data_IF_604066819448
#
_entry.id   IF_604066819448
#
_cell.length_a   1.000
_cell.length_b   1.000
_cell.length_c   1.000
_cell.angle_alpha   90.00
_cell.angle_beta   90.00
_cell.angle_gamma   90.00
#
_symmetry.space_group_name_H-M   'P 1'
#
loop_
_entity.id
_entity.type
_entity.pdbx_description
1 polymer ?
#
# COMPACT_ATOMS: atom_id res chain seq x y z
N UNK A 1 4.97 -35.22 0.88
CA UNK A 1 6.26 -34.83 1.81
C UNK A 1 5.65 -32.72 1.71
N UNK A 2 6.15 -32.41 3.01
CA UNK A 2 6.05 -31.13 3.20
C UNK A 2 7.15 -29.81 3.37
N UNK A 3 7.27 -28.66 2.91
CA UNK A 3 8.01 -27.90 4.12
C UNK A 3 7.43 -26.79 4.83
N UNK A 4 8.29 -26.43 5.39
CA UNK A 4 8.14 -25.93 6.77
C UNK A 4 8.99 -24.29 6.98
N UNK A 5 8.65 -23.78 7.38
CA UNK A 5 9.12 -22.48 7.68
C UNK A 5 9.35 -21.72 9.67
N UNK A 6 9.48 -21.30 10.34
CA UNK A 6 9.21 -21.74 11.93
C UNK A 6 10.03 -19.76 11.86
N UNK A 7 9.38 -18.90 12.49
CA UNK A 7 9.55 -17.39 12.26
C UNK A 7 9.57 -17.38 14.07
N UNK A 8 10.84 -17.19 14.81
CA UNK A 8 10.75 -17.49 15.81
C UNK A 8 11.01 -15.33 16.39
N UNK A 9 9.96 -15.28 17.25
CA UNK A 9 9.25 -13.81 17.48
C UNK A 9 10.67 -13.26 18.62
N UNK A 10 11.51 -14.52 19.27
CA UNK A 10 12.54 -14.28 19.72
C UNK A 10 13.47 -13.20 18.58
N UNK A 11 13.27 -13.28 16.95
CA UNK A 11 14.30 -12.42 16.10
C UNK A 11 14.12 -11.40 16.86
N UNK A 12 12.92 -10.83 16.72
CA UNK A 12 12.53 -9.57 16.86
C UNK A 12 13.40 -8.78 18.30
N UNK A 13 13.60 -9.72 19.01
CA UNK A 13 14.01 -8.93 20.07
C UNK A 13 15.90 -8.64 19.83
N UNK A 14 16.19 -10.45 19.57
CA UNK A 14 17.66 -10.45 19.30
C UNK A 14 18.21 -9.71 18.24
N UNK A 15 17.76 -9.73 16.98
CA UNK A 15 17.77 -9.06 16.03
C UNK A 15 17.43 -7.62 15.74
N UNK A 16 16.77 -7.18 16.66
CA UNK A 16 15.87 -5.86 16.21
C UNK A 16 15.43 -5.25 17.65
N UNK A 17 16.17 -5.50 18.27
CA UNK A 17 15.59 -4.96 19.83
C UNK A 17 14.59 -4.95 20.65
N UNK A 18 13.67 -5.44 19.88
CA UNK A 18 12.04 -5.14 20.95
C UNK A 18 11.91 -6.12 21.92
N UNK A 19 11.75 -5.51 23.03
CA UNK A 19 11.64 -6.34 24.11
C UNK A 19 10.26 -7.24 23.81
N UNK A 20 10.15 -8.25 23.46
CA UNK A 20 9.08 -8.80 23.47
C UNK A 20 7.46 -8.12 22.90
N UNK A 21 7.61 -7.05 22.34
CA UNK A 21 6.31 -6.63 22.61
C UNK A 21 5.43 -6.92 21.14
N UNK A 22 6.09 -7.26 20.00
CA UNK A 22 5.72 -7.88 18.92
C UNK A 22 4.89 -9.18 19.09
N UNK A 23 3.71 -9.33 18.45
CA UNK A 23 2.84 -10.12 18.30
C UNK A 23 1.48 -10.53 17.46
N UNK A 24 1.00 -11.58 17.02
CA UNK A 24 -0.43 -11.83 16.19
C UNK A 24 -1.34 -11.25 17.51
N UNK A 25 -2.09 -10.97 17.05
CA UNK A 25 -3.83 -11.13 17.99
C UNK A 25 -4.24 -12.25 17.56
N UNK A 26 -3.60 -13.62 18.08
CA UNK A 26 -4.21 -14.75 17.87
C UNK A 26 -4.00 -15.71 19.55
N UNK A 27 -4.84 -16.63 19.35
CA UNK A 27 -4.53 -17.24 20.76
C UNK A 27 -3.62 -18.26 20.69
N UNK A 28 -2.89 -18.60 21.83
CA UNK A 28 -2.39 -19.94 21.71
C UNK A 28 -3.03 -21.05 20.76
N UNK A 29 -1.81 -21.05 19.98
CA UNK A 29 -2.01 -22.52 19.52
C UNK A 29 -3.04 -22.84 18.35
N UNK A 30 -3.23 -21.60 17.67
CA UNK A 30 -4.32 -21.54 16.64
C UNK A 30 -3.59 -21.95 15.67
N UNK A 31 -4.41 -22.90 14.36
CA UNK A 31 -3.88 -23.04 13.37
C UNK A 31 -5.14 -22.84 12.27
N UNK A 32 -4.43 -22.19 11.51
CA UNK A 32 -5.22 -21.90 10.37
C UNK A 32 -4.32 -21.84 9.11
N UNK A 33 -5.98 -22.17 7.81
CA UNK A 33 -5.35 -22.22 6.76
C UNK A 33 -5.84 -21.08 5.66
N UNK A 34 -4.48 -20.73 5.03
CA UNK A 34 -3.92 -19.59 4.34
C UNK A 34 -3.66 -19.85 3.00
N UNK A 35 -3.92 -19.20 1.44
CA UNK A 35 -2.83 -19.20 0.60
C UNK A 35 -2.13 -20.62 0.48
N UNK A 36 -3.00 -21.52 0.55
CA UNK A 36 -2.24 -23.27 -0.10
C UNK A 36 -1.57 -23.23 1.39
N UNK A 37 -1.48 -22.90 2.40
CA UNK A 37 -0.24 -22.76 3.61
C UNK A 37 -1.29 -23.44 5.11
N UNK A 38 -0.61 -24.09 5.80
CA UNK A 38 -1.03 -24.45 7.26
C UNK A 38 -0.32 -23.28 8.19
N UNK A 39 -0.77 -22.43 8.76
CA UNK A 39 -0.18 -21.82 9.89
C UNK A 39 -0.28 -21.54 11.31
N UNK A 40 0.21 -22.10 11.84
CA UNK A 40 0.21 -22.29 13.17
C UNK A 40 1.33 -21.38 14.13
N UNK A 41 0.41 -20.49 15.33
CA UNK A 41 0.90 -19.94 15.65
C UNK A 41 0.91 -19.78 17.78
N UNK A 42 1.93 -19.73 17.91
CA UNK A 42 2.48 -19.84 19.71
C UNK A 42 3.10 -18.75 20.37
N UNK A 43 2.54 -19.23 21.28
CA UNK A 43 2.76 -17.98 22.25
C UNK A 43 2.22 -18.05 23.65
N UNK A 44 3.51 -18.85 24.43
CA UNK A 44 3.37 -19.08 25.89
C UNK A 44 4.64 -18.62 26.09
N UNK A 45 4.80 -18.74 27.53
CA UNK A 45 5.79 -18.47 28.90
C UNK A 45 7.08 -18.78 27.94
N UNK A 46 6.99 -20.28 27.77
CA UNK A 46 7.91 -20.80 26.97
C UNK A 46 8.82 -20.50 25.63
N UNK A 47 7.59 -20.12 24.57
CA UNK A 47 7.72 -20.40 23.41
C UNK A 47 6.98 -19.14 22.67
N UNK A 48 7.52 -18.59 21.81
CA UNK A 48 6.63 -17.37 20.72
C UNK A 48 6.99 -17.47 19.39
N UNK A 49 5.83 -18.22 18.36
CA UNK A 49 6.86 -18.63 17.05
C UNK A 49 5.31 -18.62 16.01
N UNK A 50 5.92 -18.16 14.79
CA UNK A 50 4.98 -18.49 13.77
C UNK A 50 5.58 -19.76 12.98
N UNK A 51 4.63 -20.96 12.85
CA UNK A 51 4.75 -21.95 11.91
C UNK A 51 4.15 -22.11 10.71
N UNK A 52 4.56 -21.94 9.58
CA UNK A 52 3.80 -22.43 7.88
C UNK A 52 4.62 -23.11 7.14
N UNK A 53 3.52 -24.10 6.99
CA UNK A 53 3.88 -25.17 6.30
C UNK A 53 3.07 -25.03 4.67
N UNK A 54 3.61 -25.85 4.01
CA UNK A 54 3.04 -26.09 2.56
C UNK A 54 3.68 -27.04 1.70
N UNK A 55 3.06 -27.86 0.99
CA UNK A 55 3.28 -28.38 -0.61
C UNK A 55 4.43 -28.00 -1.20
N UNK A 56 4.51 -26.91 -1.37
CA UNK A 56 5.82 -26.21 -2.39
C UNK A 56 6.18 -24.64 -1.55
N UNK A 57 7.21 -24.56 -1.70
CA UNK A 57 7.89 -23.42 -0.69
C UNK A 57 7.51 -22.23 -1.43
N UNK A 58 7.18 -21.72 -2.93
CA UNK A 58 6.07 -20.74 -3.43
C UNK A 58 5.12 -20.04 -2.32
N UNK A 59 4.22 -21.18 -1.68
CA UNK A 59 3.01 -20.79 -1.47
C UNK A 59 3.74 -20.15 -0.16
N UNK A 60 4.27 -20.65 1.01
CA UNK A 60 5.33 -20.27 2.48
C UNK A 60 5.70 -18.65 1.60
N UNK A 61 6.71 -18.42 1.20
CA UNK A 61 7.12 -17.12 0.45
C UNK A 61 5.92 -16.44 0.54
N UNK A 62 5.18 -16.76 -0.72
CA UNK A 62 4.10 -15.74 -0.92
C UNK A 62 3.54 -15.38 -0.04
N UNK A 63 2.78 -16.36 1.28
CA UNK A 63 1.95 -16.58 2.37
C UNK A 63 2.64 -15.58 3.44
N UNK A 64 4.16 -15.46 3.60
CA UNK A 64 5.15 -14.52 4.39
C UNK A 64 5.26 -13.12 4.12
N UNK A 65 4.56 -12.99 2.33
CA UNK A 65 4.96 -11.62 2.22
C UNK A 65 3.50 -10.61 2.17
N UNK A 66 2.48 -11.89 2.29
CA UNK A 66 1.14 -11.44 2.50
C UNK A 66 0.64 -11.00 3.65
N UNK A 67 1.06 -11.85 4.98
CA UNK A 67 1.14 -11.88 6.26
C UNK A 67 1.73 -10.79 6.69
N UNK A 68 2.96 -10.68 6.58
CA UNK A 68 3.50 -9.47 6.64
C UNK A 68 3.18 -7.77 6.33
N UNK A 69 2.78 -8.00 4.99
CA UNK A 69 1.92 -6.49 4.76
C UNK A 69 0.54 -6.73 5.43
N UNK A 70 -0.16 -7.54 5.75
CA UNK A 70 -1.50 -7.33 6.61
C UNK A 70 -1.16 -7.15 7.89
N UNK A 71 -0.14 -7.56 9.12
CA UNK A 71 -0.27 -7.75 10.20
C UNK A 71 0.75 -6.31 10.86
N UNK A 72 1.49 -5.39 9.52
CA UNK A 72 2.35 -4.59 9.25
C UNK A 72 3.72 -5.11 10.47
N UNK A 73 3.92 -6.02 10.19
CA UNK A 73 5.40 -6.70 10.58
C UNK A 73 6.08 -7.27 9.23
N UNK A 74 7.62 -7.56 9.59
CA UNK A 74 8.49 -7.69 8.80
C UNK A 74 8.47 -9.10 8.34
N UNK A 75 7.53 -10.27 9.02
CA UNK A 75 7.24 -11.04 8.95
C UNK A 75 8.26 -11.68 7.82
N UNK A 76 8.58 -11.21 6.38
CA UNK A 76 9.05 -11.59 5.25
C UNK A 76 10.55 -11.33 5.27
N UNK A 77 11.11 -10.62 6.16
CA UNK A 77 12.44 -9.82 5.47
C UNK A 77 13.65 -10.93 6.45
N UNK A 78 13.27 -11.57 7.60
CA UNK A 78 14.04 -12.38 7.65
C UNK A 78 14.53 -13.33 6.81
N UNK A 79 15.81 -14.17 7.37
CA UNK A 79 16.39 -14.98 6.88
C UNK A 79 15.72 -16.74 6.87
N UNK A 80 14.94 -17.27 6.40
CA UNK A 80 14.04 -18.58 6.34
C UNK A 80 14.61 -19.82 5.80
N UNK A 81 14.79 -20.93 6.94
CA UNK A 81 15.58 -21.95 6.76
C UNK A 81 13.95 -22.89 6.30
N UNK A 82 13.86 -23.46 4.67
CA UNK A 82 12.66 -24.26 4.58
C UNK A 82 13.33 -25.48 5.07
N UNK A 83 13.17 -26.45 5.97
CA UNK A 83 12.70 -27.51 6.46
C UNK A 83 11.67 -28.40 5.79
N UNK A 84 12.07 -29.97 5.40
CA UNK A 84 10.90 -30.62 5.15
C UNK A 84 10.78 -31.46 6.72
N UNK A 85 9.32 -31.69 6.09
CA UNK A 85 8.69 -32.39 7.58
C UNK A 85 7.44 -33.02 7.24
N UNK A 86 6.96 -34.27 8.01
CA UNK A 86 5.83 -34.53 8.21
C UNK A 86 4.54 -34.32 9.01
N UNK A 87 4.91 -33.35 9.95
CA UNK A 87 4.10 -32.54 10.62
C UNK A 87 2.79 -32.25 9.74
N UNK A 88 1.98 -32.98 10.44
CA UNK A 88 0.30 -32.63 9.58
C UNK A 88 -0.36 -31.50 11.06
N UNK A 89 -0.50 -30.29 10.12
CA UNK A 89 -0.98 -29.01 11.10
C UNK A 89 -2.66 -29.24 10.87
N UNK A 90 -3.56 -30.10 11.95
CA UNK A 90 -5.13 -29.63 11.67
C UNK A 90 -5.08 -28.52 12.51
N UNK A 91 -6.24 -27.59 11.66
CA UNK A 91 -7.15 -26.57 12.21
C UNK A 91 -7.52 -26.35 13.49
N UNK A 92 -7.13 -25.63 14.14
CA UNK A 92 -7.74 -25.54 15.79
C UNK A 92 -8.13 -23.98 16.66
N UNK A 93 -8.70 -23.85 17.04
CA UNK A 93 -9.90 -22.69 18.01
C UNK A 93 -10.32 -21.52 17.07
N UNK A 94 -10.90 -22.39 15.68
CA UNK A 94 -11.87 -21.95 14.59
C UNK A 94 -12.76 -21.36 15.19
N UNK A 95 -13.42 -21.61 16.37
CA UNK A 95 -14.30 -20.77 17.31
C UNK A 95 -14.11 -19.25 17.96
N UNK A 96 -12.80 -19.35 18.05
CA UNK A 96 -12.31 -18.31 18.58
C UNK A 96 -12.46 -17.01 18.08
N UNK A 97 -13.07 -15.90 18.80
CA UNK A 97 -13.58 -14.69 17.97
C UNK A 97 -12.54 -13.90 17.21
N UNK A 98 -11.50 -14.01 17.86
CA UNK A 98 -10.18 -13.52 16.59
C UNK A 98 -9.69 -14.35 16.05
N UNK A 99 -9.51 -15.12 15.57
CA UNK A 99 -9.02 -16.72 15.20
C UNK A 99 -10.49 -16.53 13.48
N UNK A 100 -11.93 -15.96 14.29
CA UNK A 100 -12.80 -16.04 12.94
C UNK A 100 -13.05 -14.53 12.27
N UNK A 101 -12.35 -13.71 13.08
CA UNK A 101 -12.31 -12.43 12.82
C UNK A 101 -10.86 -12.63 11.82
N UNK A 102 -10.18 -12.95 11.66
CA UNK A 102 -8.62 -13.16 11.04
C UNK A 102 -9.48 -13.94 9.72
N UNK A 103 -10.01 -15.23 9.73
CA UNK A 103 -10.03 -16.02 8.53
C UNK A 103 -11.19 -15.23 7.79
N UNK A 104 -11.81 -14.44 8.39
CA UNK A 104 -12.99 -13.60 7.63
C UNK A 104 -12.10 -12.64 6.40
N UNK A 105 -11.07 -11.91 6.83
CA UNK A 105 -9.83 -11.29 6.49
C UNK A 105 -9.38 -11.50 5.60
N UNK A 106 -8.79 -13.00 5.82
CA UNK A 106 -8.33 -13.75 4.93
C UNK A 106 -9.05 -14.09 3.71
N UNK A 107 -9.88 -14.65 4.31
CA UNK A 107 -11.04 -14.56 3.05
C UNK A 107 -11.21 -13.92 1.74
N UNK A 108 -11.22 -12.74 2.91
CA UNK A 108 -11.09 -11.39 1.81
C UNK A 108 -9.86 -11.22 1.04
N UNK A 109 -8.94 -11.55 1.63
CA UNK A 109 -8.10 -11.41 0.84
C UNK A 109 -7.41 -11.72 -0.38
N UNK A 110 -7.68 -13.40 0.07
CA UNK A 110 -7.64 -14.33 -1.09
C UNK A 110 -8.41 -13.92 -2.16
N UNK A 111 -10.16 -13.70 -2.08
CA UNK A 111 -10.87 -13.49 -3.05
C UNK A 111 -10.49 -12.38 -3.56
N UNK A 112 -9.54 -10.97 -3.07
CA UNK A 112 -9.16 -9.95 -4.07
C UNK A 112 -7.79 -10.17 -5.13
N UNK A 113 -7.35 -11.20 -4.06
CA UNK A 113 -6.15 -11.10 -4.94
C UNK A 113 -5.99 -12.71 -6.06
N UNK A 114 -7.54 -13.51 -6.09
CA UNK A 114 -7.75 -14.54 -7.44
C UNK A 114 -8.60 -13.57 -8.03
N UNK A 115 -9.10 -12.14 -8.12
CA UNK A 115 -10.11 -11.62 -8.89
C UNK A 115 -9.06 -11.75 -10.14
N UNK A 116 -10.02 -11.56 -11.48
CA UNK A 116 -8.76 -11.87 -12.62
C UNK A 116 -8.11 -10.87 -12.68
N UNK A 117 -8.48 -9.46 -12.62
CA UNK A 117 -7.35 -8.36 -12.83
C UNK A 117 -6.20 -7.95 -11.82
N UNK A 118 -6.30 -8.29 -10.52
CA UNK A 118 -5.64 -8.44 -9.74
C UNK A 118 -4.25 -9.42 -9.98
N UNK A 119 -4.68 -11.09 -10.13
CA UNK A 119 -4.20 -12.15 -10.72
C UNK A 119 -3.25 -12.07 -11.40
N UNK A 120 -3.90 -11.43 -12.86
CA UNK A 120 -2.54 -11.15 -13.96
C UNK A 120 -1.54 -9.82 -13.06
N UNK A 121 -1.82 -9.35 -11.87
CA UNK A 121 -0.75 -7.85 -11.40
C UNK A 121 -0.06 -8.84 -10.11
N UNK A 122 -0.63 -9.98 -9.62
CA UNK A 122 -0.21 -10.46 -8.44
C UNK A 122 1.38 -10.11 -8.66
N UNK A 123 2.23 -10.13 -8.96
CA UNK A 123 3.89 -10.09 -8.95
C UNK A 123 4.46 -8.38 -8.72
N UNK A 124 3.50 -7.41 -9.32
CA UNK A 124 3.26 -5.97 -9.14
C UNK A 124 3.11 -5.70 -7.86
N UNK A 125 1.81 -6.43 -7.39
CA UNK A 125 0.83 -6.30 -5.63
C UNK A 125 1.94 -7.13 -4.67
N UNK A 126 2.73 -7.46 -5.00
CA UNK A 126 3.58 -8.57 -4.16
C UNK A 126 4.81 -7.86 -4.17
N UNK A 127 5.10 -7.18 -4.93
CA UNK A 127 6.48 -6.49 -5.09
C UNK A 127 5.96 -4.97 -4.30
N UNK A 128 5.03 -4.68 -4.45
CA UNK A 128 4.57 -3.45 -3.66
C UNK A 128 4.48 -3.99 -2.49
N UNK A 129 3.83 -4.63 -1.79
CA UNK A 129 3.85 -5.08 -0.15
C UNK A 129 5.11 -5.46 0.40
N UNK A 130 5.83 -6.24 -0.16
CA UNK A 130 7.28 -6.25 0.37
C UNK A 130 8.09 -4.92 0.89
N UNK A 131 8.15 -4.10 -0.60
CA UNK A 131 8.58 -2.50 -0.21
C UNK A 131 8.00 -2.00 1.19
N UNK A 132 6.65 -2.17 1.42
CA UNK A 132 6.07 -2.10 2.97
C UNK A 132 6.64 -2.49 4.11
N UNK A 133 6.70 -3.57 3.58
CA UNK A 133 7.55 -4.65 4.92
C UNK A 133 8.88 -4.60 5.23
N UNK A 134 9.34 -4.34 4.35
CA UNK A 134 10.77 -3.29 4.42
C UNK A 134 10.97 -2.03 5.24
N UNK A 135 10.21 -1.42 4.62
CA UNK A 135 9.66 -0.23 5.63
C UNK A 135 9.65 -0.11 7.27
N UNK A 136 8.77 -1.29 7.12
CA UNK A 136 7.97 -2.04 8.56
C UNK A 136 9.66 -2.52 9.26
N UNK A 137 10.77 -3.08 8.61
CA UNK A 137 11.66 -3.63 9.15
C UNK A 137 12.43 -2.17 9.62
N UNK A 138 12.67 -1.17 8.69
CA UNK A 138 13.76 -0.09 9.29
C UNK A 138 13.48 0.66 10.45
N UNK A 139 11.80 0.58 10.61
CA UNK A 139 11.48 1.04 12.09
C UNK A 139 11.93 0.10 12.79
N UNK A 140 11.98 -0.68 13.23
CA UNK A 140 12.36 -1.54 14.04
C UNK A 140 14.42 -1.17 14.11
N UNK A 141 14.42 -0.93 13.33
CA UNK A 141 15.78 -0.52 13.11
C UNK A 141 16.14 1.16 13.23
N UNK A 142 15.29 1.75 13.93
CA UNK A 142 15.44 3.36 13.79
C UNK A 142 16.03 3.86 12.57
N UNK A 143 16.23 3.16 11.30
CA UNK A 143 16.18 3.86 10.56
C UNK A 143 15.23 4.72 9.80
N UNK A 144 14.72 5.78 9.93
CA UNK A 144 13.48 6.81 9.72
C UNK A 144 13.94 7.13 7.83
N UNK A 145 15.23 6.91 7.56
CA UNK A 145 15.58 7.89 6.11
C UNK A 145 14.98 6.48 5.01
N UNK A 146 15.11 5.60 5.34
CA UNK A 146 15.11 3.89 4.55
C UNK A 146 13.57 3.84 4.96
N UNK A 147 13.02 3.85 6.31
CA UNK A 147 11.83 3.53 6.38
C UNK A 147 11.07 4.12 5.19
N UNK A 148 11.02 5.89 5.65
CA UNK A 148 10.33 6.80 4.75
C UNK A 148 10.25 6.49 3.31
N UNK A 149 11.60 6.07 2.86
CA UNK A 149 12.09 5.69 1.14
C UNK A 149 10.74 4.56 0.77
N UNK A 150 11.68 3.76 1.71
CA UNK A 150 10.44 2.28 1.77
C UNK A 150 8.97 2.22 1.10
N UNK A 151 8.76 3.50 2.60
CA UNK A 151 6.88 3.44 2.01
C UNK A 151 6.32 4.01 1.13
N UNK A 152 7.63 5.30 0.63
CA UNK A 152 7.12 6.45 -0.41
C UNK A 152 7.07 5.72 -1.74
N UNK A 153 8.28 4.72 -1.98
CA UNK A 153 7.86 4.01 -3.34
C UNK A 153 7.01 3.20 -3.87
N UNK A 154 6.09 2.87 -3.11
CA UNK A 154 4.87 2.50 -3.32
C UNK A 154 3.50 3.51 -3.76
N UNK A 155 3.48 4.30 -2.94
CA UNK A 155 2.89 5.60 -3.10
C UNK A 155 3.30 5.84 -4.52
N UNK A 156 4.39 6.19 -5.21
CA UNK A 156 4.84 6.65 -6.53
C UNK A 156 4.23 5.77 -7.49
N UNK A 157 4.34 4.68 -7.12
CA UNK A 157 4.32 3.57 -8.30
C UNK A 157 2.77 3.31 -8.26
N UNK A 158 1.70 3.36 -7.12
CA UNK A 158 0.28 2.47 -7.54
C UNK A 158 -0.11 4.34 -7.65
N UNK A 159 0.31 5.46 -7.32
CA UNK A 159 -0.11 6.91 -8.00
C UNK A 159 0.01 6.53 -9.52
N UNK A 160 0.85 6.69 -10.06
CA UNK A 160 1.37 6.04 -11.55
C UNK A 160 0.05 5.37 -11.92
N UNK A 161 0.18 4.22 -11.58
CA UNK A 161 -0.88 3.41 -12.04
C UNK A 161 -2.45 3.29 -11.91
N UNK A 162 -3.10 4.38 -11.06
CA UNK A 162 -4.08 4.88 -11.05
C UNK A 162 -4.20 5.63 -11.57
N UNK A 163 -3.71 6.56 -12.41
CA UNK A 163 -3.89 7.48 -13.06
C UNK A 163 -3.80 6.94 -14.98
N UNK A 164 -3.14 6.00 -15.40
CA UNK A 164 -2.74 5.16 -16.17
C UNK A 164 -4.31 4.31 -16.39
N UNK A 165 -4.59 3.48 -15.26
CA UNK A 165 -6.01 2.90 -15.10
C UNK A 165 -7.61 3.32 -15.58
N UNK A 166 -7.71 4.97 -14.71
CA UNK A 166 -8.27 5.81 -14.54
C UNK A 166 -8.91 6.43 -15.72
N UNK A 167 -7.61 6.83 -17.10
CA UNK A 167 -7.69 7.60 -17.93
C UNK A 167 -7.88 8.74 -17.58
N UNK A 168 -7.46 9.50 -16.46
CA UNK A 168 -7.61 10.89 -15.96
C UNK A 168 -6.96 11.40 -17.24
N UNK A 169 -6.02 11.94 -17.26
CA UNK A 169 -5.46 12.35 -18.19
C UNK A 169 -5.34 11.89 -19.87
N UNK A 170 -5.87 11.03 -19.59
CA UNK A 170 -6.22 10.37 -21.47
C UNK A 170 -7.25 10.12 -21.62
N UNK A 171 -7.94 9.34 -23.22
CA UNK A 171 -9.41 8.66 -23.38
C UNK A 171 -9.99 9.38 -23.40
N UNK A 172 -11.31 9.70 -23.28
CA UNK A 172 -12.93 10.82 -23.01
C UNK A 172 -12.56 11.99 -22.59
N UNK A 173 -12.21 12.00 -21.08
CA UNK A 173 -11.75 12.91 -20.40
C UNK A 173 -10.85 13.86 -20.95
N UNK A 174 -9.87 13.37 -21.93
CA UNK A 174 -8.90 14.42 -22.70
C UNK A 174 -9.62 15.21 -23.42
N UNK A 175 -10.79 14.62 -24.68
CA UNK A 175 -11.77 15.30 -25.63
C UNK A 175 -12.12 16.13 -24.95
N UNK A 176 -13.55 16.20 -23.36
CA UNK A 176 -13.66 16.94 -22.90
C UNK A 176 -13.36 18.10 -22.82
N UNK A 177 -12.29 17.62 -22.09
CA UNK A 177 -11.01 18.50 -21.48
C UNK A 177 -11.00 19.99 -22.91
N UNK A 178 -10.30 19.29 -24.29
CA UNK A 178 -10.07 19.87 -25.59
C UNK A 178 -11.41 20.83 -25.25
N UNK A 179 -12.50 20.39 -25.68
CA UNK A 179 -13.63 20.88 -25.63
C UNK A 179 -13.68 22.42 -24.54
N UNK A 180 -13.83 22.00 -23.39
CA UNK A 180 -13.78 23.18 -22.06
C UNK A 180 -12.90 24.30 -22.48
N UNK A 181 -11.59 23.50 -22.53
CA UNK A 181 -10.31 24.54 -22.97
C UNK A 181 -10.71 25.54 -24.10
N UNK A 182 -11.03 25.12 -24.85
CA UNK A 182 -11.48 26.26 -26.10
C UNK A 182 -12.57 26.95 -26.15
N UNK A 183 -13.31 26.60 -25.28
CA UNK A 183 -14.65 27.42 -24.65
C UNK A 183 -13.87 28.45 -23.77
N UNK A 184 -12.95 28.02 -23.04
CA UNK A 184 -11.90 28.87 -21.86
C UNK A 184 -11.31 30.01 -22.76
N UNK A 185 -10.71 29.60 -23.82
CA UNK A 185 -9.53 30.42 -24.51
C UNK A 185 -10.78 31.08 -25.52
N UNK A 186 -12.10 30.84 -26.07
CA UNK A 186 -12.86 31.96 -26.65
C UNK A 186 -13.18 32.92 -25.76
N UNK A 187 -13.41 32.95 -24.86
CA UNK A 187 -13.71 33.96 -23.60
C UNK A 187 -13.25 34.59 -23.16
N UNK A 188 -11.32 34.41 -22.97
CA UNK A 188 -10.39 34.53 -22.73
C UNK A 188 -10.30 35.74 -23.39
N UNK A 189 -9.98 35.35 -25.22
CA UNK A 189 -9.81 36.65 -26.20
C UNK A 189 -10.64 37.51 -26.22
N UNK A 190 -11.86 37.42 -26.16
CA UNK A 190 -13.13 38.15 -26.20
C UNK A 190 -13.18 38.96 -24.80
N UNK A 191 -12.84 38.92 -23.90
CA UNK A 191 -12.69 39.32 -22.04
C UNK A 191 -11.51 40.25 -22.24
N UNK A 192 -10.85 39.69 -22.92
CA UNK A 192 -8.67 40.48 -22.02
C UNK A 192 -8.30 40.70 -23.49
N UNK A 193 -8.63 40.14 -24.61
CA UNK A 193 -7.35 39.93 -25.83
C UNK A 193 -8.29 41.29 -26.79
N UNK A 194 -9.07 42.75 -26.40
CA UNK A 194 -9.76 43.18 -26.88
C UNK A 194 -10.76 42.65 -28.39
N UNK A 195 -11.71 42.20 -27.76
CA UNK A 195 -12.55 41.06 -28.46
C UNK A 195 -12.05 40.56 -29.57
N UNK A 196 -10.62 40.24 -29.93
CA UNK A 196 -10.24 39.14 -30.45
C UNK A 196 -11.00 38.02 -31.13
N UNK A 197 -11.48 37.34 -32.38
CA UNK A 197 -12.26 36.38 -32.54
C UNK A 197 -11.02 35.68 -33.90
N UNK A 198 -10.67 34.01 -33.03
CA UNK A 198 -10.02 33.67 -33.92
C UNK A 198 -11.39 32.25 -34.99
N UNK A 199 -10.52 32.09 -36.19
CA UNK A 199 -11.56 30.88 -36.26
C UNK A 199 -11.44 29.35 -35.71
N UNK A 200 -12.62 28.90 -36.01
CA UNK A 200 -12.61 27.28 -35.45
C UNK A 200 -11.35 26.38 -35.18
N UNK A 201 -10.37 26.62 -36.85
CA UNK A 201 -9.49 25.78 -36.71
C UNK A 201 -7.78 26.09 -35.80
N UNK A 202 -7.88 27.23 -35.50
CA UNK A 202 -6.88 28.22 -34.73
C UNK A 202 -7.46 27.84 -33.29
N UNK A 203 -8.10 28.35 -33.06
CA UNK A 203 -9.02 27.91 -31.79
C UNK A 203 -8.59 26.27 -31.34
N UNK A 204 -9.38 25.43 -31.81
CA UNK A 204 -8.67 24.23 -31.96
C UNK A 204 -7.53 23.51 -31.98
N UNK A 205 -6.65 24.11 -32.77
CA UNK A 205 -5.13 23.70 -32.67
C UNK A 205 -4.80 24.25 -31.25
N UNK A 206 -4.59 25.55 -30.47
CA UNK A 206 -4.35 26.38 -29.54
C UNK A 206 -4.81 25.31 -28.03
N UNK A 207 -6.19 24.85 -28.58
CA UNK A 207 -6.73 24.36 -27.28
C UNK A 207 -6.05 22.73 -27.15
N UNK A 208 -5.65 22.37 -28.61
CA UNK A 208 -5.02 21.31 -28.30
C UNK A 208 -3.39 21.16 -27.67
N UNK A 209 -2.89 22.47 -27.97
CA UNK A 209 -1.23 22.67 -27.43
C UNK A 209 -1.65 22.62 -25.99
N UNK A 210 -2.44 23.53 -25.56
CA UNK A 210 -2.20 23.98 -24.22
C UNK A 210 -2.88 22.65 -23.56
N UNK A 211 -3.95 21.65 -23.58
CA UNK A 211 -3.89 20.69 -22.98
C UNK A 211 -2.81 19.65 -23.11
N UNK A 212 -2.19 19.81 -24.12
CA UNK A 212 -1.09 18.93 -24.03
C UNK A 212 -0.19 18.64 -23.21
N UNK A 213 0.34 20.40 -23.23
CA UNK A 213 1.18 21.00 -22.15
C UNK A 213 0.62 20.70 -20.71
N UNK A 214 -1.16 20.99 -20.31
CA UNK A 214 -1.09 20.60 -19.34
C UNK A 214 -0.90 19.35 -18.58
N UNK A 215 -1.44 18.04 -19.65
CA UNK A 215 -1.35 16.91 -19.30
C UNK A 215 0.24 16.55 -19.51
N UNK A 216 1.21 16.90 -20.08
CA UNK A 216 2.52 16.91 -19.72
C UNK A 216 3.22 17.43 -18.09
N UNK A 217 2.64 18.54 -17.79
CA UNK A 217 2.88 18.73 -16.42
C UNK A 217 2.48 18.39 -15.53
N UNK A 218 1.16 17.90 -15.63
CA UNK A 218 0.40 16.71 -14.68
C UNK A 218 1.17 15.43 -14.53
N UNK A 219 1.69 14.88 -15.73
CA UNK A 219 2.37 13.60 -15.40
C UNK A 219 3.75 13.61 -15.18
N UNK A 220 4.17 14.00 -15.52
CA UNK A 220 6.11 14.48 -15.64
C UNK A 220 6.26 14.53 -13.40
N UNK A 221 5.27 14.86 -13.39
CA UNK A 221 5.96 15.26 -11.68
C UNK A 221 5.31 14.52 -10.70
N UNK A 222 5.80 13.64 -9.66
CA UNK A 222 5.57 12.74 -8.86
C UNK A 222 4.41 13.51 -7.21
N UNK A 223 4.83 14.87 -7.01
CA UNK A 223 3.58 15.81 -6.44
C UNK A 223 2.44 15.46 -6.96
N UNK A 224 1.94 16.01 -8.01
CA UNK A 224 0.97 16.06 -8.93
C UNK A 224 0.58 14.76 -9.32
N UNK A 225 1.32 13.85 -9.88
CA UNK A 225 0.67 12.45 -10.18
C UNK A 225 -0.33 12.05 -8.62
N UNK A 226 0.81 11.79 -7.52
CA UNK A 226 0.27 11.59 -5.89
C UNK A 226 -1.30 12.44 -5.69
N UNK A 227 -0.86 13.43 -5.80
CA UNK A 227 -2.62 14.28 -5.50
C UNK A 227 -3.62 14.07 -6.03
N UNK A 228 -3.52 13.98 -7.68
CA UNK A 228 -4.43 13.66 -8.83
C UNK A 228 -4.79 11.80 -8.51
N UNK A 229 -3.89 11.18 -8.00
CA UNK A 229 -4.49 10.00 -8.26
C UNK A 229 -5.41 9.33 -6.64
N UNK A 230 -4.75 10.55 -5.34
CA UNK A 230 -5.57 10.90 -3.93
C UNK A 230 -6.96 11.41 -4.35
N UNK A 231 -7.33 12.44 -5.05
CA UNK A 231 -8.49 13.14 -5.40
C UNK A 231 -9.20 11.64 -6.30
N UNK A 232 -8.52 11.16 -6.99
CA UNK A 232 -9.79 10.07 -7.71
C UNK A 232 -10.08 8.99 -6.86
N UNK A 233 -9.15 8.81 -6.03
CA UNK A 233 -9.42 7.85 -4.78
C UNK A 233 -10.42 7.97 -3.90
N UNK A 234 -9.65 8.97 -3.15
CA UNK A 234 -11.06 9.80 -2.31
C UNK A 234 -12.53 10.55 -2.64
N UNK A 235 -12.38 10.85 -4.15
CA UNK A 235 -14.23 10.85 -4.78
C UNK A 235 -14.83 9.67 -4.97
N UNK A 236 -14.41 8.78 -5.12
CA UNK A 236 -14.76 7.49 -4.76
C UNK A 236 -15.15 6.40 -3.50
N UNK A 237 -14.84 7.29 -2.65
CA UNK A 237 -14.90 6.65 -1.06
C UNK A 237 -16.69 7.88 -0.84
N UNK A 238 -17.15 7.01 0.25
CA UNK A 238 -18.41 7.76 0.83
C UNK A 238 -18.03 9.03 1.61
N UNK A 239 -19.02 9.63 1.70
CA UNK A 239 -18.90 10.87 2.42
C UNK A 239 -18.80 10.47 4.28
N UNK A 240 -19.33 9.43 4.61
CA UNK A 240 -19.23 8.86 5.82
C UNK A 240 -18.26 8.63 6.58
N UNK A 241 -17.00 7.67 5.26
CA UNK A 241 -15.96 7.06 5.58
C UNK A 241 -14.98 7.92 6.29
N UNK A 242 -14.22 7.38 7.13
CA UNK A 242 -13.16 8.16 8.38
C UNK A 242 -11.90 8.12 7.01
N UNK A 243 -11.88 6.79 6.70
CA UNK A 243 -10.57 6.74 5.31
C UNK A 243 -10.87 8.39 4.44
N UNK A 244 -11.72 8.24 4.27
CA UNK A 244 -11.95 9.66 3.01
C UNK A 244 -11.16 10.82 3.90
N UNK A 245 -12.15 10.95 5.29
CA UNK A 245 -11.77 12.30 6.29
C UNK A 245 -10.09 12.37 6.24
N UNK A 246 -9.46 11.08 6.88
CA UNK A 246 -7.76 10.61 7.12
C UNK A 246 -7.23 11.64 5.37
N UNK A 247 -7.70 10.82 4.49
CA UNK A 247 -6.78 11.08 3.10
C UNK A 247 -6.85 12.35 2.91
N UNK A 248 -8.30 13.01 3.35
CA UNK A 248 -8.25 14.53 2.74
C UNK A 248 -7.41 15.21 3.72
N UNK A 249 -6.51 15.19 4.50
CA UNK A 249 -5.70 15.66 5.75
C UNK A 249 -4.18 15.40 4.94
N UNK A 250 -3.84 14.70 4.10
CA UNK A 250 -3.18 14.54 3.25
C UNK A 250 -2.90 15.48 2.01
N UNK A 251 -3.25 16.88 2.12
CA UNK A 251 -3.47 17.88 0.72
C UNK A 251 -2.32 17.71 0.18
N UNK A 252 -2.54 18.95 -1.18
CA UNK A 252 -1.91 19.52 -1.92
C UNK A 252 -0.52 19.66 -1.02
N UNK A 253 -0.28 20.49 -0.31
CA UNK A 253 1.24 20.97 0.59
C UNK A 253 1.76 19.64 1.59
N UNK A 254 0.58 18.94 2.05
CA UNK A 254 1.61 17.77 2.81
C UNK A 254 1.89 17.01 1.61
N UNK A 255 1.44 16.30 0.82
CA UNK A 255 2.33 15.42 -0.30
C UNK A 255 3.49 16.39 -1.35
N UNK A 256 3.16 17.69 -1.33
CA UNK A 256 4.47 18.32 -1.76
C UNK A 256 6.05 17.75 -0.68
N UNK A 257 5.65 18.39 0.64
CA UNK A 257 6.35 18.12 1.54
C UNK A 257 7.18 16.80 1.72
N UNK A 258 6.11 15.48 1.44
CA UNK A 258 6.81 14.08 1.96
C UNK A 258 7.57 13.59 0.08
N UNK A 259 6.82 14.17 -0.83
CA UNK A 259 7.85 14.39 -2.39
C UNK A 259 9.39 15.24 -2.05
N UNK A 260 9.68 16.73 -1.27
CA UNK A 260 10.95 16.79 -1.07
C UNK A 260 11.86 15.94 -0.29
N UNK A 261 11.21 15.83 1.05
CA UNK A 261 11.80 14.66 1.95
C UNK A 261 12.53 13.41 1.15
N UNK A 262 11.78 12.61 0.33
CA UNK A 262 11.71 11.57 -0.45
C UNK A 262 13.22 11.75 -1.31
N UNK A 263 13.27 13.16 -2.49
CA UNK A 263 13.96 13.35 -3.22
C UNK A 263 15.41 13.91 -2.64
N UNK A 264 15.14 14.27 -1.26
CA UNK A 264 16.11 14.79 -0.68
C UNK A 264 17.33 13.54 -0.07
N UNK A 265 16.37 12.59 0.30
CA UNK A 265 17.04 11.32 0.83
C UNK A 265 17.38 10.74 -0.68
N UNK A 266 16.80 10.29 -1.95
CA UNK A 266 17.71 10.07 -2.95
C UNK A 266 18.63 10.31 -3.67
N UNK A 267 18.79 11.91 -3.39
CA UNK A 267 20.35 12.51 -3.87
C UNK A 267 21.11 12.61 -2.65
N UNK A 268 21.03 11.69 -1.42
CA UNK A 268 22.28 11.68 -0.63
C UNK A 268 22.00 12.88 0.93
N UNK A 269 21.21 13.72 0.30
CA UNK A 269 20.79 14.88 1.67
C UNK A 269 20.46 14.39 2.95
N UNK A 270 21.32 14.32 3.74
CA UNK A 270 20.57 14.24 5.19
C UNK A 270 19.06 14.93 5.43
N UNK A 271 18.87 14.29 5.86
CA UNK A 271 17.29 14.58 6.47
C UNK A 271 16.73 14.08 7.60
N UNK A 272 16.27 15.27 8.32
CA UNK A 272 15.06 15.22 9.24
C UNK A 272 13.93 14.56 9.44
N UNK A 273 13.71 13.35 9.47
CA UNK A 273 11.88 12.98 9.44
C UNK A 273 11.36 12.49 9.95
N UNK A 274 9.94 13.27 10.53
CA UNK A 274 9.62 13.53 11.41
C UNK A 274 8.85 12.21 11.27
N UNK A 275 8.25 11.55 12.92
CA UNK A 275 7.14 11.00 13.09
C UNK A 275 5.88 10.84 12.49
N UNK A 276 6.01 12.34 12.30
CA UNK A 276 4.43 12.37 11.39
C UNK A 276 4.29 12.25 9.84
N UNK A 277 5.65 12.30 9.09
CA UNK A 277 6.08 11.89 8.20
C UNK A 277 5.92 10.54 7.80
N UNK A 278 6.61 9.21 8.75
CA UNK A 278 6.40 8.42 8.64
C UNK A 278 5.11 7.86 8.89
N UNK A 279 4.13 8.43 9.83
CA UNK A 279 2.98 7.67 9.56
C UNK A 279 1.87 7.87 8.82
N UNK A 280 2.43 9.23 7.70
CA UNK A 280 1.38 9.62 6.94
C UNK A 280 2.29 8.60 5.77
N UNK A 281 3.60 7.99 5.60
CA UNK A 281 3.45 7.75 4.55
C UNK A 281 3.60 6.03 4.30
N UNK A 282 3.42 5.13 5.74
CA UNK A 282 3.24 4.15 6.06
C UNK A 282 1.34 4.17 5.59
N UNK A 283 0.46 4.58 5.97
CA UNK A 283 -0.73 4.97 6.14
C UNK A 283 -1.13 5.09 4.55
N UNK A 284 -0.24 5.96 3.79
CA UNK A 284 -0.84 6.16 2.52
C UNK A 284 -0.37 5.19 1.50
N UNK A 285 1.25 4.36 1.81
CA UNK A 285 1.59 3.31 1.09
C UNK A 285 0.51 1.84 1.47
N UNK A 286 0.26 2.16 2.22
CA UNK A 286 -1.12 0.92 2.52
C UNK A 286 -2.51 0.84 2.02
N UNK A 287 -2.23 2.10 1.92
CA UNK A 287 -4.35 2.42 2.46
C UNK A 287 -4.49 2.67 0.27
N UNK A 288 -3.26 2.99 -0.14
CA UNK A 288 -3.35 2.81 -1.87
C UNK A 288 -3.06 1.79 -2.41
N UNK A 289 -2.23 1.08 -1.78
CA UNK A 289 -2.58 -0.43 -2.46
C UNK A 289 -3.78 -1.52 -2.25
N UNK A 290 -4.17 -1.02 -0.99
CA UNK A 290 -5.64 -1.76 -0.77
C UNK A 290 -7.08 -1.22 -1.66
N UNK A 291 -6.83 0.34 -1.49
CA UNK A 291 -8.10 1.07 -2.38
C UNK A 291 -7.89 0.68 -3.92
N UNK A 292 -6.67 0.55 -5.05
CA UNK A 292 -6.19 0.30 -5.78
C UNK A 292 -6.67 -1.15 -6.54
N UNK A 293 -6.01 -2.05 -5.59
CA UNK A 293 -6.28 -3.02 -6.16
C UNK A 293 -7.34 -3.97 -5.62
N UNK A 294 -7.89 -3.56 -4.46
CA UNK A 294 -8.65 -4.69 -3.40
C UNK A 294 -9.70 -3.55 -3.72
N UNK A 295 -10.36 -2.50 -4.00
CA UNK A 295 -11.38 -1.72 -3.29
C UNK A 295 -12.21 -1.64 -2.53
N UNK A 296 -10.83 -1.77 -1.29
CA UNK A 296 -11.76 -1.66 0.11
C UNK A 296 -10.75 -1.04 0.63
N UNK A 297 -10.60 -0.58 1.91
CA UNK A 297 -9.83 0.00 3.03
C UNK A 297 -9.09 -0.73 3.58
N UNK A 298 -7.55 -0.38 4.01
CA UNK A 298 -7.10 -1.26 4.27
C UNK A 298 -7.07 -2.03 6.18
N UNK A 299 -8.18 -1.15 7.24
CA UNK A 299 -8.28 -1.66 7.68
C UNK A 299 -9.64 -2.82 7.96
N UNK A 300 -10.09 -3.28 7.01
CA UNK A 300 -11.16 -4.69 6.64
C UNK A 300 -10.05 -5.18 6.34
N UNK A 301 -9.23 -5.55 6.32
CA UNK A 301 -7.85 -6.21 5.40
C UNK A 301 -6.81 -6.77 6.41
N UNK A 302 -6.60 -5.34 7.92
CA UNK A 302 -5.68 -5.92 8.69
C UNK A 302 -5.65 -6.67 9.23
N UNK A 303 -4.69 -7.87 9.74
CA UNK A 303 -4.46 -8.51 10.49
C UNK A 303 -3.79 -8.26 11.65
N UNK A 304 -4.92 -8.06 12.88
CA UNK A 304 -4.85 -7.81 14.06
C UNK A 304 -3.47 -8.02 14.71
N UNK A 305 -2.23 -7.24 15.10
CA UNK A 305 -1.57 -7.71 15.75
C UNK A 305 -0.53 -6.45 16.45
N UNK A 306 0.56 -6.56 17.15
CA UNK A 306 1.39 -5.87 18.07
C UNK A 306 2.31 -5.32 17.95
N UNK A 307 3.07 -4.11 17.32
CA UNK A 307 4.37 -3.77 17.01
C UNK A 307 4.57 -2.52 18.11
N UNK A 308 5.64 -2.92 19.01
CA UNK A 308 6.20 -2.28 19.98
C UNK A 308 4.46 -1.92 21.39
N UNK A 309 4.48 -3.35 21.45
CA UNK A 309 2.71 -3.67 22.71
C UNK A 309 2.13 -2.56 21.76
N UNK A 310 2.04 -1.54 20.53
CA UNK A 310 1.05 -0.86 19.75
C UNK A 310 0.56 -2.04 18.53
N UNK A 311 -0.70 -0.83 18.36
CA UNK A 311 -1.46 -1.76 17.35
C UNK A 311 -2.26 -0.54 16.55
N UNK A 312 -1.33 0.07 16.18
CA UNK A 312 -1.54 1.43 14.62
C UNK A 312 -2.96 1.41 14.12
N UNK A 313 -3.49 0.40 14.17
CA UNK A 313 -4.08 0.14 12.82
C UNK A 313 -5.78 -0.60 13.40
N UNK A 314 -5.35 -0.34 14.67
CA UNK A 314 -6.75 -1.06 15.96
C UNK A 314 -8.07 -0.04 15.70
#
# INVERSE_FOLDING_TARGET
MIYAVTIDFNDFYDDLNDVWSTRLQLPNGAVIAFWKCKIKYVNSNESHYLKITSAQKQNISECLILLSFFTTLPLFTFEYNFEKTEEILDERQLENPSVSEWLERLSTIERKLNHKKNRKRRNEILSLMKMCSIGALHDYRNHSEEQFFMYFKPIERVAKLQLDNTKILTGFSNEARKNLTKTFLEQLFLSNFDNTFFDQETLTELAGELNSTLNNSLERKNHRRIVLALSSITNNLDDGDSTKSTLLKIDSNRVQELVKIRNDIAHGNKVNVSPDDLIDVEYLSRQLITLVFFGINFKQVYLRSKKFNTDFWS
#
